data_IF_368928534632
#
_entry.id   IF_368928534632
#
_cell.length_a   1.000
_cell.length_b   1.000
_cell.length_c   1.000
_cell.angle_alpha   90.00
_cell.angle_beta   90.00
_cell.angle_gamma   90.00
#
_symmetry.space_group_name_H-M   'P 1'
#
loop_
_entity.id
_entity.type
_entity.pdbx_description
1 polymer ?
#
# COMPACT_ATOMS: atom_id res chain seq x y z
N UNK A 1 -3.17 -54.21 9.62
CA UNK A 1 -3.89 -53.14 8.64
C UNK A 1 -3.55 -51.51 9.59
N UNK A 2 -3.05 -51.54 10.90
CA UNK A 2 -2.71 -50.39 11.06
C UNK A 2 -1.18 -49.91 11.11
N UNK A 3 -0.62 -50.38 10.45
CA UNK A 3 1.00 -50.23 10.65
C UNK A 3 1.07 -49.18 8.39
N UNK A 4 0.34 -50.01 8.29
CA UNK A 4 0.83 -49.63 6.57
C UNK A 4 -0.35 -47.88 6.41
N UNK A 5 -1.55 -47.79 7.12
CA UNK A 5 -2.31 -46.58 7.36
C UNK A 5 -1.24 -45.63 8.76
N UNK A 6 -0.44 -45.67 9.07
CA UNK A 6 0.59 -45.05 9.83
C UNK A 6 1.76 -44.51 8.95
N UNK A 7 2.23 -45.66 7.79
CA UNK A 7 2.81 -45.54 7.11
C UNK A 7 2.97 -44.40 6.47
N UNK A 8 1.55 -44.14 5.87
CA UNK A 8 0.97 -43.55 4.70
C UNK A 8 0.96 -42.11 5.15
N UNK A 9 0.81 -41.93 6.65
CA UNK A 9 0.26 -40.62 7.27
C UNK A 9 1.86 -39.92 7.33
N UNK A 10 3.14 -40.80 7.81
CA UNK A 10 3.95 -39.96 7.94
C UNK A 10 4.37 -39.83 6.99
N UNK A 11 4.19 -40.35 5.67
CA UNK A 11 5.15 -40.22 4.37
C UNK A 11 4.15 -38.40 3.94
N UNK A 12 3.05 -38.53 4.07
CA UNK A 12 1.85 -37.41 4.26
C UNK A 12 2.73 -36.21 5.00
N UNK A 13 2.76 -36.30 6.06
CA UNK A 13 3.48 -35.09 7.08
C UNK A 13 4.96 -35.19 6.19
N UNK A 14 5.88 -36.05 6.24
CA UNK A 14 6.68 -35.76 5.68
C UNK A 14 7.18 -34.59 4.53
N UNK A 15 5.69 -34.96 3.10
CA UNK A 15 5.56 -34.24 2.00
C UNK A 15 5.48 -33.12 2.42
N UNK A 16 4.34 -32.67 3.47
CA UNK A 16 3.69 -31.93 3.50
C UNK A 16 4.99 -30.66 3.99
N UNK A 17 6.15 -30.94 5.34
CA UNK A 17 6.56 -30.59 5.70
C UNK A 17 8.48 -29.99 4.77
N UNK A 18 8.18 -30.77 3.76
CA UNK A 18 9.17 -30.29 2.55
C UNK A 18 8.71 -29.31 1.88
N UNK A 19 6.91 -29.32 1.01
CA UNK A 19 6.64 -28.50 1.22
C UNK A 19 6.30 -27.04 0.96
N UNK A 20 6.48 -27.17 3.09
CA UNK A 20 6.63 -25.69 3.49
C UNK A 20 7.94 -25.52 3.90
N UNK A 21 9.10 -26.26 4.17
CA UNK A 21 10.59 -25.70 3.60
C UNK A 21 10.36 -25.18 2.53
N UNK A 22 10.42 -25.62 1.28
CA UNK A 22 10.61 -25.52 -0.01
C UNK A 22 9.65 -23.90 -0.38
N UNK A 23 8.90 -23.10 0.32
CA UNK A 23 8.35 -21.69 0.48
C UNK A 23 9.12 -20.84 1.17
N UNK A 24 10.21 -21.59 2.00
CA UNK A 24 10.81 -20.91 2.94
C UNK A 24 11.94 -20.41 1.82
N UNK A 25 12.48 -21.76 1.36
CA UNK A 25 13.53 -21.25 0.48
C UNK A 25 13.27 -20.63 -0.89
N UNK A 26 12.36 -20.40 -1.61
CA UNK A 26 11.97 -20.19 -2.84
C UNK A 26 11.24 -18.35 -2.35
N UNK A 27 11.48 -18.00 -1.32
CA UNK A 27 11.18 -16.42 -0.67
C UNK A 27 12.79 -15.61 -0.89
N UNK A 28 13.22 -16.75 -0.62
CA UNK A 28 15.33 -16.82 -0.46
C UNK A 28 15.76 -16.59 -1.47
N UNK A 29 15.36 -17.59 -2.40
CA UNK A 29 16.33 -17.71 -3.47
C UNK A 29 16.11 -16.74 -4.33
N UNK A 30 14.54 -16.27 -4.55
CA UNK A 30 14.89 -15.12 -5.34
C UNK A 30 15.83 -14.02 -5.47
N UNK A 31 16.61 -14.16 -4.71
CA UNK A 31 17.85 -12.90 -4.64
C UNK A 31 16.97 -11.46 -3.95
N UNK A 32 16.29 -11.82 -3.53
CA UNK A 32 15.76 -10.03 -3.28
C UNK A 32 16.17 -10.19 -1.90
N UNK A 33 16.75 -9.05 -1.42
CA UNK A 33 17.42 -9.16 -0.34
C UNK A 33 16.65 -8.88 0.68
N UNK A 34 17.01 -10.01 1.56
CA UNK A 34 15.93 -9.91 2.94
C UNK A 34 16.75 -8.97 3.70
N UNK A 35 15.91 -7.73 3.65
CA UNK A 35 15.91 -6.32 4.22
C UNK A 35 16.93 -5.66 3.19
N UNK A 36 16.09 -5.54 1.83
CA UNK A 36 16.49 -3.87 1.67
C UNK A 36 16.09 -3.03 2.50
N UNK A 37 16.08 -2.93 3.74
CA UNK A 37 15.65 -1.54 4.43
C UNK A 37 15.95 -0.51 3.16
N UNK A 38 14.99 0.04 2.52
CA UNK A 38 14.79 0.91 1.46
C UNK A 38 16.13 2.08 2.62
N UNK A 39 16.95 2.27 2.63
CA UNK A 39 17.95 2.96 3.14
C UNK A 39 18.63 3.60 1.54
N UNK A 40 17.72 4.84 1.00
CA UNK A 40 18.05 5.30 -0.34
C UNK A 40 19.95 5.42 -0.16
N UNK A 41 20.65 4.58 -0.83
CA UNK A 41 22.08 4.76 -1.29
C UNK A 41 22.16 6.35 -1.85
N UNK A 42 21.53 7.10 -1.19
CA UNK A 42 22.00 8.53 -1.79
C UNK A 42 23.37 8.77 -1.11
N UNK A 43 24.67 8.64 -1.85
CA UNK A 43 25.31 9.73 -1.18
C UNK A 43 24.81 11.18 -1.05
N UNK A 44 24.12 11.18 -0.07
CA UNK A 44 24.08 12.69 0.10
C UNK A 44 25.16 13.42 1.12
N UNK A 45 26.15 13.18 0.25
CA UNK A 45 26.99 14.31 0.57
C UNK A 45 26.46 15.83 0.08
N UNK A 46 26.11 16.48 1.17
CA UNK A 46 25.26 17.53 1.15
C UNK A 46 26.19 18.28 -0.11
N UNK A 47 25.73 18.63 -1.52
CA UNK A 47 25.89 19.29 -2.11
C UNK A 47 25.73 21.05 -1.37
N UNK A 48 25.89 21.63 -0.75
CA UNK A 48 26.09 22.74 -0.69
C UNK A 48 25.77 24.05 -1.80
N UNK A 49 26.22 23.19 -3.01
CA UNK A 49 26.46 23.72 -4.01
C UNK A 49 26.09 23.73 -5.44
N UNK A 50 24.92 22.63 -5.42
CA UNK A 50 24.30 21.93 -6.85
C UNK A 50 22.89 23.01 -6.11
N UNK A 51 22.38 23.96 -7.30
CA UNK A 51 21.28 24.84 -7.19
C UNK A 51 20.23 23.34 -7.14
N UNK A 52 19.23 23.44 -5.95
CA UNK A 52 17.86 22.50 -5.89
C UNK A 52 17.01 22.61 -7.32
N UNK A 53 16.71 21.53 -7.51
CA UNK A 53 16.01 21.62 -8.85
C UNK A 53 14.94 22.75 -8.93
N UNK A 54 14.63 23.08 -9.59
CA UNK A 54 13.42 24.48 -9.71
C UNK A 54 12.45 24.24 -8.93
N UNK A 55 11.68 23.01 -9.11
CA UNK A 55 10.47 21.91 -8.17
C UNK A 55 10.87 21.99 -7.34
N UNK A 56 12.05 21.81 -6.59
CA UNK A 56 12.09 21.55 -4.84
C UNK A 56 12.31 23.10 -4.77
N UNK A 57 12.54 23.85 -5.12
CA UNK A 57 12.45 25.87 -4.97
C UNK A 57 11.13 26.01 -4.86
N UNK A 58 10.47 25.70 -5.86
CA UNK A 58 8.82 26.45 -6.29
C UNK A 58 8.18 25.95 -5.16
N UNK A 59 7.93 24.39 -4.86
CA UNK A 59 7.55 23.78 -3.66
C UNK A 59 7.54 23.72 -2.51
N UNK A 60 9.33 24.50 -2.02
CA UNK A 60 9.37 25.53 -0.97
C UNK A 60 8.69 26.50 -0.81
N UNK A 61 9.00 27.47 -1.43
CA UNK A 61 8.57 28.69 -1.76
C UNK A 61 6.96 28.38 -1.68
N UNK A 62 5.76 27.48 -2.10
CA UNK A 62 4.71 27.14 -1.77
C UNK A 62 4.47 26.65 -0.82
N UNK A 63 5.03 26.09 0.28
CA UNK A 63 4.85 25.09 1.30
C UNK A 63 5.37 26.79 2.45
N UNK A 64 6.36 27.59 2.19
CA UNK A 64 6.29 28.71 3.03
C UNK A 64 5.01 29.52 3.00
N UNK A 65 3.92 29.19 2.02
CA UNK A 65 3.00 30.33 2.08
C UNK A 65 1.65 29.58 2.67
N UNK A 66 1.91 27.88 3.37
CA UNK A 66 0.90 27.77 3.91
C UNK A 66 0.66 27.84 5.41
N UNK A 67 -0.37 27.86 5.95
CA UNK A 67 -0.83 28.29 7.48
C UNK A 67 0.16 27.55 8.30
N UNK A 68 0.03 27.55 9.49
CA UNK A 68 0.95 26.98 10.53
C UNK A 68 0.38 26.09 10.36
N UNK A 69 -0.86 25.49 10.73
CA UNK A 69 -1.52 24.26 10.48
C UNK A 69 -1.57 23.07 9.84
N UNK A 70 -0.93 23.56 9.17
CA UNK A 70 -1.38 22.48 7.26
C UNK A 70 0.80 22.67 7.40
N UNK A 71 1.76 23.64 7.66
CA UNK A 71 2.79 23.45 7.23
C UNK A 71 3.31 22.33 7.21
N UNK A 72 4.67 21.92 6.84
CA UNK A 72 4.94 20.47 7.19
C UNK A 72 5.42 20.68 8.87
N UNK A 73 6.23 21.73 9.15
CA UNK A 73 6.19 22.40 10.77
C UNK A 73 5.41 21.56 11.97
N UNK A 74 6.48 21.32 12.58
CA UNK A 74 5.65 20.28 13.88
C UNK A 74 4.44 19.95 14.33
N UNK A 75 3.63 21.31 13.85
CA UNK A 75 1.89 21.01 14.52
C UNK A 75 1.55 20.14 13.67
N UNK A 76 1.79 19.63 12.42
CA UNK A 76 0.86 18.82 11.37
C UNK A 76 1.20 17.61 11.47
N UNK A 77 1.99 17.47 12.06
CA UNK A 77 2.83 16.08 12.67
C UNK A 77 2.66 15.69 13.85
N UNK A 78 2.64 16.36 14.46
CA UNK A 78 1.96 16.69 16.20
C UNK A 78 0.90 16.51 16.60
N UNK A 79 -0.22 16.50 16.09
CA UNK A 79 -1.42 16.07 16.20
C UNK A 79 -1.08 15.00 16.14
N UNK A 80 -1.95 14.01 17.81
CA UNK A 80 -1.77 12.68 17.42
C UNK A 80 -3.17 12.02 16.92
N UNK A 81 -3.73 13.12 16.15
CA UNK A 81 -5.18 12.07 15.17
C UNK A 81 -4.42 12.23 14.00
N UNK A 82 -4.19 13.26 13.92
CA UNK A 82 -3.63 13.23 12.11
C UNK A 82 -2.56 12.05 12.05
N UNK A 83 -1.61 11.87 12.67
CA UNK A 83 -0.23 10.92 12.87
C UNK A 83 -1.06 9.60 13.17
N UNK A 84 -2.25 9.62 13.51
CA UNK A 84 -3.02 8.22 14.34
C UNK A 84 -3.90 7.62 12.72
N UNK A 85 -4.02 8.64 12.24
CA UNK A 85 -5.13 8.72 10.48
C UNK A 85 -3.81 8.49 9.70
N UNK A 86 -2.77 8.98 9.89
CA UNK A 86 -1.31 8.66 8.64
C UNK A 86 -0.92 7.79 9.18
N UNK A 87 -0.87 7.16 10.12
CA UNK A 87 -0.18 5.64 10.73
C UNK A 87 -1.09 4.57 10.13
N UNK A 88 -2.72 5.15 9.93
CA UNK A 88 -3.42 3.91 9.33
C UNK A 88 -2.81 2.66 8.20
N UNK A 89 -3.12 1.69 8.52
CA UNK A 89 -2.29 0.61 7.39
C UNK A 89 -3.25 0.15 6.25
N UNK A 90 -2.49 -0.97 5.56
CA UNK A 90 -3.09 -0.81 4.16
C UNK A 90 -3.78 -1.85 3.68
N UNK A 91 -4.06 -2.25 2.60
CA UNK A 91 -4.81 -3.51 2.03
C UNK A 91 -3.78 -4.33 0.92
N UNK A 92 -3.29 -3.98 0.79
CA UNK A 92 -2.68 -4.77 -0.54
C UNK A 92 -0.95 -4.67 -0.16
N UNK A 93 -0.09 -3.09 0.16
CA UNK A 93 1.25 -2.68 0.60
C UNK A 93 1.46 -1.64 1.58
N UNK A 94 2.00 -0.78 1.87
CA UNK A 94 2.08 0.31 2.86
C UNK A 94 1.37 1.48 2.51
N UNK A 95 0.34 2.06 3.49
CA UNK A 95 -0.75 2.70 3.02
C UNK A 95 -1.58 3.38 2.08
N UNK A 96 -2.02 2.49 1.56
CA UNK A 96 -3.58 2.15 0.48
C UNK A 96 -4.68 1.53 1.22
N UNK A 97 -5.66 2.35 1.69
CA UNK A 97 -6.34 1.57 2.56
C UNK A 97 -8.21 0.90 1.70
N UNK A 98 -8.81 -0.19 1.96
CA UNK A 98 -9.86 -0.41 1.00
C UNK A 98 -10.85 1.13 1.73
N UNK A 99 -11.18 1.70 0.50
CA UNK A 99 -12.85 2.72 1.18
C UNK A 99 -13.49 1.62 0.64
N UNK A 100 -14.30 0.89 2.18
CA UNK A 100 -15.48 0.81 2.76
C UNK A 100 -16.23 1.95 2.55
N UNK A 101 -17.66 1.85 2.29
CA UNK A 101 -18.73 2.48 2.16
C UNK A 101 -18.53 4.13 1.14
N UNK A 102 -18.15 3.53 0.32
CA UNK A 102 -18.42 4.55 -0.87
C UNK A 102 -19.51 4.79 -0.86
N UNK A 103 -19.49 6.43 -0.91
CA UNK A 103 -20.76 7.45 -1.16
C UNK A 103 -21.28 7.40 -2.84
N UNK A 104 -20.36 6.70 -3.37
CA UNK A 104 -21.25 5.86 -4.90
C UNK A 104 -21.96 4.53 -4.80
N UNK A 105 -21.51 3.88 -4.06
CA UNK A 105 -22.97 2.82 -3.36
C UNK A 105 -23.73 2.70 -2.73
N UNK A 106 -24.01 3.89 -2.16
CA UNK A 106 -25.37 4.70 -1.91
C UNK A 106 -26.20 5.08 -2.74
N UNK A 107 -25.65 4.57 -3.82
CA UNK A 107 -26.77 5.26 -4.81
C UNK A 107 -27.52 4.19 -5.44
N UNK A 108 -28.87 4.32 -5.38
CA UNK A 108 -29.85 3.02 -6.07
C UNK A 108 -29.02 2.81 -7.34
N UNK A 109 -29.14 1.73 -7.99
CA UNK A 109 -28.56 1.06 -8.69
C UNK A 109 -29.90 1.46 -10.18
N UNK A 110 -30.98 2.19 -9.73
CA UNK A 110 -32.37 2.30 -10.55
C UNK A 110 -32.16 4.00 -11.00
N UNK A 111 -31.30 4.80 -10.04
CA UNK A 111 -30.83 6.11 -10.51
C UNK A 111 -30.11 5.70 -11.42
N UNK A 112 -28.90 5.37 -11.40
CA UNK A 112 -27.72 5.08 -12.65
C UNK A 112 -28.12 4.44 -14.04
N UNK A 113 -29.40 3.81 -13.60
CA UNK A 113 -30.19 2.96 -15.08
C UNK A 113 -30.58 4.07 -15.71
N UNK A 114 -31.56 4.85 -14.52
CA UNK A 114 -32.06 6.36 -15.22
C UNK A 114 -31.14 7.41 -16.12
N UNK A 115 -30.41 7.70 -15.32
CA UNK A 115 -28.93 8.80 -16.11
C UNK A 115 -28.50 8.02 -17.38
N UNK A 116 -28.43 6.81 -17.35
CA UNK A 116 -27.39 6.29 -18.60
C UNK A 116 -28.63 6.30 -19.92
N UNK A 117 -29.85 6.26 -19.55
CA UNK A 117 -31.01 5.67 -20.14
C UNK A 117 -31.47 7.50 -20.60
N UNK A 118 -31.69 8.05 -19.75
CA UNK A 118 -31.87 9.56 -20.61
C UNK A 118 -30.74 10.24 -20.69
N UNK A 119 -29.38 9.97 -20.54
CA UNK A 119 -27.94 10.13 -21.77
C UNK A 119 -28.01 9.25 -23.30
N UNK A 120 -28.45 8.52 -23.24
CA UNK A 120 -29.08 7.80 -24.67
C UNK A 120 -27.68 6.57 -24.73
N UNK A 121 -27.20 6.06 -23.88
CA UNK A 121 -26.06 5.33 -23.73
C UNK A 121 -27.08 3.73 -23.36
N UNK A 122 -27.97 3.92 -23.16
CA UNK A 122 -29.09 2.42 -22.83
C UNK A 122 -30.03 2.34 -24.05
N UNK A 123 -29.88 1.28 -24.90
CA UNK A 123 -31.04 1.03 -26.11
C UNK A 123 -31.95 0.52 -25.39
N UNK A 124 -33.55 1.08 -26.04
CA UNK A 124 -34.64 0.47 -25.71
C UNK A 124 -34.72 -1.02 -26.59
N UNK A 125 -34.18 -2.30 -25.43
CA UNK A 125 -34.51 -3.49 -26.50
C UNK A 125 -36.58 -3.49 -25.64
#
# INVERSE_FOLDING_TARGET
>A
MWSTRLLHLLGCLALALSTARAQFFYHQALGLPAKVAYEPASPYVGYATADAHPSVVKNAQWESQLPSELSKSARFYSDPVIAANLAKESLLTRKEMAVVHREAEKIPREQVYKLFKNAGYLSRR
#
